data_IF_376542590732
#
_entry.id   IF_376542590732
#
_cell.length_a   1.000
_cell.length_b   1.000
_cell.length_c   1.000
_cell.angle_alpha   90.00
_cell.angle_beta   90.00
_cell.angle_gamma   90.00
#
_symmetry.space_group_name_H-M   'P 1'
#
loop_
_entity.id
_entity.type
_entity.pdbx_description
1 polymer ?
#
# COMPACT_ATOMS: atom_id res chain seq x y z
N UNK A 1 -6.62 -3.46 4.26
CA UNK A 1 -6.32 -2.27 3.79
C UNK A 1 -4.78 -2.81 3.12
N UNK A 2 -3.94 -1.80 2.50
CA UNK A 2 -2.53 -1.89 1.99
C UNK A 2 -2.20 -0.64 0.78
N UNK A 3 -1.09 -0.74 0.56
CA UNK A 3 -0.33 -0.19 -0.40
C UNK A 3 -0.10 -0.34 -1.82
N UNK A 4 -0.61 -0.17 -2.87
CA UNK A 4 -0.26 -0.57 -4.33
C UNK A 4 1.00 -0.31 -4.94
N UNK A 5 2.09 -0.54 -5.91
CA UNK A 5 2.77 -0.26 -6.38
C UNK A 5 3.38 -1.07 -7.65
N UNK A 6 4.11 -0.18 -8.34
CA UNK A 6 3.85 -0.18 -9.72
C UNK A 6 2.79 -0.94 -10.37
N UNK A 7 1.63 0.06 -9.93
CA UNK A 7 0.16 -0.62 -10.76
C UNK A 7 -0.06 0.72 -11.81
N UNK A 8 -0.70 -0.44 -12.43
CA UNK A 8 -1.26 0.29 -14.37
C UNK A 8 -2.85 0.32 -13.47
N UNK A 9 -3.46 1.30 -13.89
CA UNK A 9 -4.65 1.53 -13.45
C UNK A 9 -5.91 0.70 -14.43
N UNK A 10 -5.05 1.04 -15.52
CA UNK A 10 -5.71 1.19 -17.06
C UNK A 10 -6.25 -0.64 -16.73
N UNK A 11 -4.92 -1.46 -16.97
CA UNK A 11 -5.56 -2.88 -17.10
C UNK A 11 -5.35 -3.50 -15.37
N UNK A 12 -5.35 -2.71 -14.35
CA UNK A 12 -5.49 -3.90 -13.02
C UNK A 12 -4.53 -4.53 -13.07
N UNK A 13 -3.07 -4.19 -13.22
CA UNK A 13 -1.92 -5.01 -13.23
C UNK A 13 -1.41 -4.12 -11.52
N UNK A 14 -0.37 -5.03 -11.14
CA UNK A 14 0.63 -4.29 -9.98
C UNK A 14 0.95 -5.25 -9.08
N UNK A 15 1.93 -4.63 -7.74
CA UNK A 15 1.84 -5.31 -6.42
C UNK A 15 1.19 -4.67 -5.39
N UNK A 16 0.63 -5.71 -4.75
CA UNK A 16 -0.18 -4.80 -3.47
C UNK A 16 0.34 -5.83 -1.89
N UNK A 17 0.50 -4.82 -1.13
CA UNK A 17 0.88 -4.83 0.03
C UNK A 17 0.15 -4.32 1.47
N UNK A 18 -0.69 -5.97 1.95
CA UNK A 18 -1.78 -5.54 2.32
C UNK A 18 -1.12 -6.35 3.82
N UNK A 19 -2.34 -5.64 5.03
CA UNK A 19 -2.50 -6.56 6.13
C UNK A 19 -4.00 -6.56 6.47
N UNK A 20 -4.37 -7.92 6.63
CA UNK A 20 -5.95 -8.31 6.90
C UNK A 20 -5.81 -9.10 7.93
N UNK A 21 -6.87 -8.26 9.28
CA UNK A 21 -6.47 -8.24 10.01
C UNK A 21 -8.11 -9.63 10.76
N UNK A 22 -8.64 -10.36 9.88
CA UNK A 22 -9.49 -11.00 9.79
C UNK A 22 -8.84 -12.28 10.36
N UNK A 23 -7.55 -12.06 9.43
CA UNK A 23 -6.52 -13.68 9.01
C UNK A 23 -5.61 -13.05 9.80
N UNK A 24 -5.27 -12.23 10.49
CA UNK A 24 -4.04 -11.93 11.35
C UNK A 24 -2.80 -12.11 10.69
N UNK A 25 -2.57 -11.68 9.55
CA UNK A 25 -1.61 -11.62 8.15
C UNK A 25 -1.40 -9.91 7.32
N UNK A 26 -0.39 -10.31 6.82
CA UNK A 26 0.78 -9.54 6.01
C UNK A 26 0.64 -10.17 4.44
N UNK A 27 0.90 -9.61 3.73
CA UNK A 27 0.45 -10.23 2.17
C UNK A 27 1.55 -9.23 1.55
N UNK A 28 2.56 -9.85 0.64
CA UNK A 28 2.72 -9.01 -1.21
C UNK A 28 1.81 -9.95 -2.14
N UNK A 29 1.43 -9.36 -2.86
CA UNK A 29 0.06 -9.63 -3.76
C UNK A 29 0.43 -9.16 -4.99
N UNK A 30 0.13 -10.45 -5.89
CA UNK A 30 -0.03 -10.31 -7.45
C UNK A 30 -1.11 -9.34 -8.18
N UNK A 31 -1.19 -8.90 -8.87
CA UNK A 31 -2.38 -8.18 -9.46
C UNK A 31 -2.46 -8.43 -11.20
N UNK A 32 -2.99 -9.27 -11.73
CA UNK A 32 -2.64 -9.48 -13.02
C UNK A 32 -4.66 -9.54 -13.32
N UNK A 33 -4.64 -8.55 -14.44
CA UNK A 33 -5.75 -8.27 -14.96
C UNK A 33 -6.79 -8.13 -14.01
N UNK A 34 -6.77 -7.84 -12.79
CA UNK A 34 -7.44 -7.51 -11.50
C UNK A 34 -7.74 -8.41 -10.47
N UNK A 35 -6.91 -9.89 -10.56
CA UNK A 35 -7.10 -10.99 -9.94
C UNK A 35 -5.93 -10.87 -9.47
N UNK A 36 -6.17 -11.14 -7.79
CA UNK A 36 -5.24 -10.92 -7.04
C UNK A 36 -4.57 -12.31 -6.54
N UNK A 37 -3.33 -12.63 -6.38
CA UNK A 37 -2.52 -14.16 -6.11
C UNK A 37 -1.78 -13.45 -5.23
N UNK A 38 -1.55 -14.15 -4.07
CA UNK A 38 -0.23 -14.26 -3.13
C UNK A 38 0.72 -14.81 -3.61
N UNK A 39 1.61 -13.86 -3.50
CA UNK A 39 3.19 -14.22 -3.24
C UNK A 39 3.83 -14.53 -2.52
N UNK A 40 3.60 -13.97 -0.95
CA UNK A 40 4.15 -14.08 0.00
C UNK A 40 3.51 -13.52 1.15
N UNK A 41 3.95 -14.21 2.64
CA UNK A 41 3.07 -13.60 3.64
C UNK A 41 3.45 -13.98 4.97
N UNK A 42 3.01 -13.30 6.07
CA UNK A 42 3.49 -13.64 7.42
C UNK A 42 2.09 -13.74 8.40
N UNK A 43 2.30 -14.41 9.63
CA UNK A 43 1.16 -14.09 10.62
C UNK A 43 1.71 -12.97 11.22
N UNK A 44 0.72 -11.90 11.64
CA UNK A 44 0.50 -11.03 12.25
C UNK A 44 -0.59 -10.73 13.42
N UNK A 45 -0.46 -10.47 14.31
CA UNK A 45 -1.28 -10.58 15.54
C UNK A 45 -1.87 -8.38 15.47
N UNK A 46 -3.31 -8.21 14.93
CA UNK A 46 -3.81 -6.96 15.24
C UNK A 46 -4.25 -6.99 16.41
N UNK A 47 -4.27 -5.93 17.55
CA UNK A 47 -4.86 -5.60 18.28
C UNK A 47 -6.27 -4.70 18.24
N UNK A 48 -7.33 -4.89 18.66
CA UNK A 48 -8.25 -3.75 18.31
C UNK A 48 -8.19 -2.55 18.56
N UNK A 49 -8.62 -1.52 18.16
CA UNK A 49 -8.29 -0.27 18.55
C UNK A 49 -6.72 0.25 18.45
N UNK A 50 -5.84 -0.37 17.93
CA UNK A 50 -4.61 0.10 18.02
C UNK A 50 -4.12 0.77 16.46
N UNK A 51 -3.33 1.68 16.44
CA UNK A 51 -2.86 2.01 15.00
C UNK A 51 -1.71 1.20 14.40
N UNK A 52 -1.46 0.88 13.36
CA UNK A 52 -1.10 0.67 12.52
C UNK A 52 0.29 1.39 11.78
N UNK A 53 1.69 1.53 11.80
CA UNK A 53 2.23 1.47 10.39
C UNK A 53 2.63 0.58 9.35
N UNK A 54 2.68 0.71 8.31
CA UNK A 54 2.93 -0.40 7.18
C UNK A 54 3.53 0.50 6.03
N UNK A 55 5.17 0.06 6.15
CA UNK A 55 5.56 0.36 4.88
C UNK A 55 5.68 -0.75 4.26
N UNK A 56 5.91 -0.19 2.63
CA UNK A 56 6.64 -1.15 1.59
C UNK A 56 7.48 -0.79 0.84
N UNK A 57 8.02 -1.82 0.01
CA UNK A 57 9.43 -1.33 -0.65
C UNK A 57 9.23 -2.30 -2.13
N UNK A 58 9.45 -1.54 -3.03
CA UNK A 58 9.76 -2.18 -4.33
C UNK A 58 11.05 -1.82 -5.31
N UNK A 59 11.94 -2.29 -4.73
CA UNK A 59 13.57 -1.74 -4.60
C UNK A 59 13.79 -2.45 -6.44
N UNK A 60 14.68 -1.89 -7.18
CA UNK A 60 15.24 -2.50 -8.43
C UNK A 60 14.62 -3.22 -9.28
N UNK A 61 14.98 -4.17 -9.79
CA UNK A 61 13.70 -4.83 -10.87
C UNK A 61 12.87 -5.64 -10.33
N UNK A 62 13.16 -6.00 -8.79
CA UNK A 62 11.61 -7.11 -8.73
C UNK A 62 12.12 -7.52 -7.40
N UNK A 63 12.87 -6.99 -6.08
CA UNK A 63 12.80 -7.10 -4.50
C UNK A 63 11.57 -6.33 -4.01
N UNK A 64 10.56 -7.13 -3.42
CA UNK A 64 9.65 -6.66 -2.35
C UNK A 64 9.31 -7.00 -1.02
N UNK A 65 8.77 -6.23 -0.46
CA UNK A 65 9.26 -5.68 0.98
C UNK A 65 7.83 -5.13 1.51
N UNK A 66 7.67 -5.71 2.76
CA UNK A 66 6.69 -5.73 3.74
C UNK A 66 7.01 -5.52 5.20
N UNK A 67 6.88 -4.37 5.87
CA UNK A 67 6.81 -3.92 7.34
C UNK A 67 5.61 -3.68 7.91
N UNK A 68 5.46 -4.35 9.24
CA UNK A 68 3.93 -3.88 9.76
C UNK A 68 4.14 -3.82 11.73
N UNK A 69 3.98 -2.34 11.97
CA UNK A 69 4.12 -2.48 13.40
C UNK A 69 3.26 -1.34 14.01
N UNK A 70 3.06 -1.39 15.53
CA UNK A 70 1.37 -0.91 15.85
C UNK A 70 2.47 0.79 16.31
N UNK A 71 2.11 1.66 15.94
CA UNK A 71 2.17 3.01 16.38
C UNK A 71 2.58 3.16 17.76
N UNK A 72 3.94 3.41 17.87
CA UNK A 72 4.83 4.02 19.45
C UNK A 72 5.39 2.56 19.93
N UNK A 73 5.01 1.40 18.71
CA UNK A 73 6.14 0.30 19.15
C UNK A 73 7.08 0.17 18.32
N UNK A 74 8.79 -0.12 19.01
CA UNK A 74 9.98 0.40 17.36
C UNK A 74 9.52 -0.52 16.40
N UNK A 75 10.23 0.17 15.37
CA UNK A 75 10.51 -0.24 13.63
C UNK A 75 10.77 -1.25 13.42
N UNK A 76 10.46 -2.36 13.43
CA UNK A 76 11.55 -3.69 12.94
C UNK A 76 12.61 -3.24 11.87
N UNK A 77 13.65 -3.98 12.88
CA UNK A 77 15.28 -4.03 11.88
C UNK A 77 15.00 -4.50 10.48
N UNK A 78 14.26 -5.70 9.92
CA UNK A 78 14.13 -6.43 8.73
C UNK A 78 12.78 -6.29 8.15
N UNK A 79 12.77 -6.57 6.94
CA UNK A 79 11.21 -6.66 6.36
C UNK A 79 10.50 -8.31 7.11
N UNK A 80 9.06 -7.94 7.61
CA UNK A 80 8.47 -9.44 7.92
C UNK A 80 8.27 -10.27 6.76
N UNK A 81 8.06 -9.69 5.23
CA UNK A 81 7.74 -10.66 4.52
C UNK A 81 8.91 -9.69 3.17
N UNK A 82 9.52 -10.87 2.59
CA UNK A 82 10.28 -10.78 1.54
C UNK A 82 10.33 -11.52 0.33
N UNK A 83 9.41 -10.88 -1.02
CA UNK A 83 9.59 -11.74 -2.03
C UNK A 83 10.22 -11.17 -3.54
N UNK A 84 10.75 -11.69 -4.54
CA UNK A 84 11.13 -11.61 -5.54
C UNK A 84 10.32 -11.70 -6.90
N UNK A 85 9.78 -10.90 -7.64
CA UNK A 85 9.03 -11.02 -8.61
C UNK A 85 9.42 -9.67 -9.57
N UNK A 86 9.69 -9.75 -10.46
CA UNK A 86 10.12 -8.85 -11.85
C UNK A 86 9.13 -8.83 -12.72
N UNK A 87 8.21 -8.88 -12.64
CA UNK A 87 6.75 -8.89 -13.48
C UNK A 87 6.13 -7.77 -14.24
N UNK A 88 6.50 -6.43 -13.06
CA UNK A 88 6.02 -5.16 -13.17
C UNK A 88 7.26 -4.52 -12.97
N UNK A 89 7.93 -3.67 -14.02
CA UNK A 89 9.03 -2.75 -13.35
C UNK A 89 8.57 -1.23 -12.94
N UNK A 90 7.52 -0.62 -13.30
CA UNK A 90 7.36 0.41 -13.34
C UNK A 90 5.74 0.89 -13.38
N UNK A 91 5.08 2.01 -12.92
CA UNK A 91 3.71 1.55 -12.94
C UNK A 91 3.38 3.09 -11.41
N UNK A 92 2.38 3.33 -11.08
CA UNK A 92 2.00 4.19 -9.74
C UNK A 92 1.77 3.28 -8.26
N UNK A 93 2.00 4.56 -8.03
CA UNK A 93 1.96 3.96 -6.37
C UNK A 93 0.46 4.76 -5.46
N UNK A 94 -0.07 3.88 -5.17
CA UNK A 94 -1.25 3.94 -4.49
C UNK A 94 -2.03 3.43 -3.42
N UNK A 95 -2.83 3.40 -2.61
CA UNK A 95 -4.05 2.98 -1.48
C UNK A 95 -4.87 2.04 -2.35
N UNK A 96 -5.18 0.74 -1.80
CA UNK A 96 -6.44 -0.37 -1.85
C UNK A 96 -7.57 -0.76 -0.43
N UNK A 97 -8.56 -1.07 -0.19
CA UNK A 97 -8.86 -1.57 0.76
C UNK A 97 -9.82 -2.18 0.09
N UNK A 98 -9.50 -3.87 0.51
CA UNK A 98 -10.32 -4.73 0.17
C UNK A 98 -11.56 -4.81 0.97
N UNK A 99 -12.58 -4.57 0.35
CA UNK A 99 -13.96 -5.03 1.19
C UNK A 99 -13.87 -6.42 0.78
N UNK A 100 -13.42 -7.29 1.72
CA UNK A 100 -13.97 -8.85 2.10
C UNK A 100 -15.22 -8.79 1.64
N UNK A 101 -16.03 -9.69 0.71
CA UNK A 101 -17.32 -10.20 0.64
C UNK A 101 -17.31 -11.72 -0.12
N UNK A 102 -15.83 -12.29 -0.50
CA UNK A 102 -16.16 -13.46 -0.89
C UNK A 102 -14.71 -14.39 -1.22
N UNK A 103 -13.84 -13.41 -1.14
CA UNK A 103 -12.28 -14.07 -1.71
C UNK A 103 -11.34 -14.63 -1.15
N UNK A 104 -11.90 -14.57 0.79
CA UNK A 104 -10.65 -14.95 2.02
C UNK A 104 -11.72 -15.91 2.99
N UNK A 105 -12.77 -16.45 2.70
CA UNK A 105 -13.38 -17.37 4.06
C UNK A 105 -14.16 -17.11 5.05
N UNK A 106 -13.68 -15.44 5.02
CA UNK A 106 -14.20 -14.79 6.64
C UNK A 106 -15.61 -14.24 6.38
N UNK A 107 -16.15 -14.20 7.59
CA UNK A 107 -16.85 -13.82 7.72
C UNK A 107 -16.85 -11.88 7.62
N UNK A 108 -17.78 -11.44 6.61
CA UNK A 108 -17.88 -9.68 6.81
C UNK A 108 -17.81 -8.95 7.71
N UNK A 109 -17.10 -8.01 8.30
CA UNK A 109 -17.46 -7.40 9.32
C UNK A 109 -17.17 -5.32 8.29
N UNK A 110 -17.31 -4.78 8.62
CA UNK A 110 -17.25 -3.35 8.32
C UNK A 110 -16.07 -3.11 9.00
N UNK A 111 -15.13 -2.60 7.35
CA UNK A 111 -13.99 -1.93 8.06
C UNK A 111 -14.47 -0.55 8.00
N UNK A 112 -13.61 0.40 8.51
CA UNK A 112 -13.08 1.72 8.81
C UNK A 112 -12.24 1.69 8.99
N UNK A 113 -11.00 2.70 8.21
CA UNK A 113 -9.52 3.14 8.20
C UNK A 113 -9.39 4.80 7.54
N UNK A 114 -9.16 4.96 8.53
CA UNK A 114 -8.95 6.28 8.16
C UNK A 114 -7.14 6.61 7.79
N UNK A 115 -6.41 7.26 6.93
CA UNK A 115 -5.04 7.14 6.52
C UNK A 115 -5.24 8.56 7.45
N UNK A 116 -3.85 8.52 8.49
CA UNK A 116 -3.60 9.94 8.79
C UNK A 116 -2.70 10.68 8.19
N UNK A 117 -0.98 9.84 7.92
CA UNK A 117 -0.30 10.33 7.07
C UNK A 117 -0.25 9.35 5.99
N UNK A 118 0.70 9.60 5.04
CA UNK A 118 1.00 8.55 3.74
C UNK A 118 2.19 9.79 3.14
N UNK A 119 3.40 8.95 3.48
CA UNK A 119 4.27 9.23 2.73
C UNK A 119 5.13 8.29 1.59
N UNK A 120 5.80 9.20 0.30
CA UNK A 120 6.34 8.60 -0.75
C UNK A 120 7.80 8.89 -0.91
N UNK A 121 8.63 8.06 -0.49
CA UNK A 121 9.80 8.04 -0.56
C UNK A 121 10.45 7.49 -1.54
N UNK A 122 10.44 8.44 -3.10
CA UNK A 122 11.49 8.22 -3.85
C UNK A 122 12.44 7.54 -3.80
N UNK A 123 12.99 6.36 -4.27
CA UNK A 123 14.53 6.05 -4.48
C UNK A 123 14.62 6.41 -6.48
N UNK A 124 14.97 8.04 -6.08
CA UNK A 124 15.82 8.51 -7.30
C UNK A 124 14.49 9.31 -8.70
N UNK A 125 13.21 9.31 -8.84
CA UNK A 125 12.33 9.92 -9.70
C UNK A 125 11.15 10.26 -9.03
N UNK A 126 10.43 11.13 -9.76
CA UNK A 126 9.64 12.38 -9.35
C UNK A 126 8.38 11.23 -9.54
N UNK A 127 7.15 11.81 -8.53
CA UNK A 127 5.78 11.13 -8.02
C UNK A 127 5.28 11.79 -9.26
N UNK A 128 4.65 10.73 -9.64
CA UNK A 128 3.26 11.54 -10.72
C UNK A 128 1.86 10.17 -9.93
N UNK A 129 1.33 11.35 -9.03
CA UNK A 129 -0.13 11.27 -8.75
C UNK A 129 -0.49 9.73 -8.27
N UNK A 130 -0.72 9.98 -6.62
CA UNK A 130 -1.68 9.11 -6.22
C UNK A 130 -2.99 9.07 -6.47
N UNK A 131 -3.66 8.37 -7.43
CA UNK A 131 -5.13 8.33 -7.59
C UNK A 131 -5.62 7.03 -6.75
N UNK A 132 -6.19 7.46 -5.72
CA UNK A 132 -7.25 5.92 -5.19
C UNK A 132 -8.17 5.80 -6.23
N UNK A 133 -8.59 4.44 -6.59
CA UNK A 133 -9.35 3.59 -7.15
C UNK A 133 -10.41 3.07 -6.30
N UNK A 134 -11.44 3.73 -5.61
CA UNK A 134 -12.51 3.05 -4.90
C UNK A 134 -13.44 2.13 -5.79
N UNK A 135 -13.20 0.74 -5.90
CA UNK A 135 -14.36 0.07 -6.58
C UNK A 135 -15.22 -0.54 -5.89
N UNK A 136 -16.47 0.82 -5.55
CA UNK A 136 -17.87 0.36 -5.83
C UNK A 136 -18.51 0.80 -5.28
N UNK A 137 -19.95 1.47 -5.89
CA UNK A 137 -20.95 2.49 -5.52
C UNK A 137 -21.08 3.74 -6.05
N UNK A 138 -20.16 4.83 -5.81
CA UNK A 138 -19.98 6.16 -6.47
C UNK A 138 -18.53 6.55 -6.64
N UNK A 139 -18.30 6.84 -7.77
CA UNK A 139 -17.20 7.18 -8.04
C UNK A 139 -16.66 8.23 -7.31
N UNK A 140 -16.25 8.57 -6.37
CA UNK A 140 -15.49 9.99 -5.91
C UNK A 140 -13.85 9.74 -6.48
N UNK A 141 -13.68 10.05 -7.14
CA UNK A 141 -12.46 10.35 -7.63
C UNK A 141 -11.62 11.29 -6.61
N UNK A 142 -10.06 10.92 -5.72
CA UNK A 142 -9.81 11.79 -4.86
C UNK A 142 -8.52 11.29 -5.29
N UNK A 143 -8.00 12.51 -6.43
CA UNK A 143 -6.48 12.55 -6.34
C UNK A 143 -5.70 13.43 -5.65
N UNK A 144 -4.82 12.53 -5.14
CA UNK A 144 -3.78 13.74 -4.00
C UNK A 144 -2.60 14.15 -5.44
N UNK A 145 -2.97 15.22 -5.52
CA UNK A 145 -1.40 16.46 -5.98
C UNK A 145 -0.63 16.47 -5.07
N UNK A 146 0.45 15.76 -5.27
CA UNK A 146 1.54 16.17 -4.51
C UNK A 146 2.41 16.85 -5.60
N UNK A 147 2.66 17.80 -4.49
CA UNK A 147 3.61 19.05 -5.23
C UNK A 147 5.00 18.86 -5.32
N UNK A 148 5.26 19.17 -6.59
CA UNK A 148 6.55 19.36 -7.26
C UNK A 148 7.44 19.83 -5.97
N UNK A 149 7.72 18.67 -5.80
CA UNK A 149 9.41 19.10 -4.45
C UNK A 149 10.46 19.89 -5.15
N UNK A 150 10.83 20.69 -6.11
CA UNK A 150 11.24 21.68 -6.59
C UNK A 150 11.28 22.80 -5.27
N UNK A 151 12.16 22.46 -4.24
CA UNK A 151 12.43 23.74 -3.14
C UNK A 151 12.87 24.87 -4.06
N UNK A 152 11.75 25.91 -3.70
CA UNK A 152 11.66 27.13 -4.09
C UNK A 152 12.29 27.81 -2.51
N UNK A 153 13.10 28.08 -1.84
CA UNK A 153 12.90 28.90 -0.24
C UNK A 153 12.71 30.42 -0.56
N UNK A 154 11.81 30.97 -0.39
CA UNK A 154 11.37 32.15 -0.22
C UNK A 154 11.66 32.21 1.50
N UNK A 155 13.09 32.65 1.65
CA UNK A 155 13.42 33.51 2.85
C UNK A 155 12.73 35.12 2.49
N UNK A 156 11.96 35.82 3.54
CA UNK A 156 11.31 37.20 3.53
C UNK A 156 11.05 37.52 4.87
N UNK A 157 12.01 38.28 4.98
CA UNK A 157 12.57 38.87 6.17
C UNK A 157 10.90 39.73 7.02
N UNK A 158 10.67 40.20 8.22
CA UNK A 158 10.28 40.94 9.08
C UNK A 158 8.31 41.42 8.98
#
# INVERSE_FOLDING_TARGET
>A
MGLVMRFDPEVINGYGFGADNVNNSINILRVDAGSASNLSGASFVFDVGRNYILEAGAIGPGALSLKIWAQGDPVPQDPQVTWFDNTYGVGVVGLFVINQIESFGGVAGPFSGNYDDVYFFPAGADIVAVCSLLTHGKAGEFCLELGDGAGDGVSGDN
#
